data_IF_089912873492
#
_entry.id   IF_089912873492
#
_cell.length_a   1.000
_cell.length_b   1.000
_cell.length_c   1.000
_cell.angle_alpha   90.00
_cell.angle_beta   90.00
_cell.angle_gamma   90.00
#
_symmetry.space_group_name_H-M   'P 1'
#
loop_
_entity.id
_entity.type
_entity.pdbx_description
1 polymer ?
#
# COMPACT_ATOMS: atom_id res chain seq x y z
N UNK A 1 1.47 -1.04 2.76
CA UNK A 1 0.38 -0.63 2.96
C UNK A 1 -0.58 -0.55 2.00
N UNK A 2 -1.99 -0.56 2.02
CA UNK A 2 -2.68 -0.19 0.93
C UNK A 2 -4.11 0.87 1.65
N UNK A 3 -4.16 2.01 1.08
CA UNK A 3 -4.82 3.00 1.60
C UNK A 3 -5.41 3.39 0.25
N UNK A 4 -7.03 4.08 0.77
CA UNK A 4 -7.88 5.20 0.06
C UNK A 4 -7.74 6.25 0.46
N UNK A 5 -7.33 7.03 -0.16
CA UNK A 5 -7.30 8.99 0.35
C UNK A 5 -8.20 9.18 -0.97
N UNK A 6 -8.66 10.07 0.20
CA UNK A 6 -9.60 11.76 -0.54
C UNK A 6 -8.69 12.27 -1.60
N UNK A 7 -9.73 12.41 -2.92
CA UNK A 7 -8.63 13.07 -4.17
C UNK A 7 -9.66 13.88 -5.00
N UNK A 8 -9.94 15.30 -4.92
CA UNK A 8 -11.22 16.21 -4.95
C UNK A 8 -10.78 16.31 -6.83
N UNK A 9 -9.74 15.77 -7.27
CA UNK A 9 -9.23 15.48 -8.73
C UNK A 9 -9.98 14.82 -10.05
N UNK A 10 -10.27 13.73 -9.09
CA UNK A 10 -10.87 12.31 -9.30
C UNK A 10 -12.13 12.48 -9.35
N UNK A 11 -12.68 11.73 -10.61
CA UNK A 11 -14.33 11.77 -10.01
C UNK A 11 -15.10 11.07 -9.29
N UNK A 12 -14.34 10.06 -8.80
CA UNK A 12 -14.73 9.22 -7.33
C UNK A 12 -14.32 9.58 -6.49
N UNK A 13 -13.68 11.17 -6.00
CA UNK A 13 -13.42 11.45 -4.89
C UNK A 13 -12.28 10.89 -3.78
N UNK A 14 -11.77 9.73 -4.82
CA UNK A 14 -10.88 8.96 -3.69
C UNK A 14 -9.90 8.66 -4.41
N UNK A 15 -8.89 7.72 -4.63
CA UNK A 15 -7.77 6.81 -5.18
C UNK A 15 -7.39 5.90 -4.33
N UNK A 16 -7.00 4.97 -4.56
CA UNK A 16 -6.10 3.64 -4.03
C UNK A 16 -4.94 3.92 -3.91
N UNK A 17 -3.77 4.27 -2.97
CA UNK A 17 -2.43 4.07 -3.26
C UNK A 17 -2.08 2.95 -2.59
N UNK A 18 -0.57 2.44 -3.05
CA UNK A 18 -0.55 0.90 -2.66
C UNK A 18 1.38 1.86 -2.25
N UNK A 19 1.83 1.08 -1.18
CA UNK A 19 3.11 1.90 -0.63
C UNK A 19 4.11 0.56 0.37
N UNK A 20 5.23 0.38 -0.50
CA UNK A 20 6.20 -0.32 0.32
C UNK A 20 7.01 1.24 1.23
N UNK A 21 7.10 1.17 2.59
CA UNK A 21 8.27 2.04 3.45
C UNK A 21 8.99 1.29 4.09
N UNK A 22 10.32 1.69 3.83
CA UNK A 22 11.53 1.13 5.09
C UNK A 22 11.56 2.70 6.47
N UNK A 23 11.69 2.54 7.09
CA UNK A 23 12.54 3.47 7.73
C UNK A 23 13.88 3.41 8.53
N UNK A 24 14.50 4.01 8.69
CA UNK A 24 15.45 4.15 9.74
C UNK A 24 16.27 5.42 10.57
N UNK A 25 17.10 5.96 11.25
CA UNK A 25 17.60 6.66 12.01
C UNK A 25 18.13 7.26 11.13
N UNK A 26 17.64 8.66 10.82
CA UNK A 26 18.40 9.96 9.50
C UNK A 26 20.18 9.94 10.04
N UNK A 27 20.92 9.51 11.04
CA UNK A 27 22.05 9.38 11.48
C UNK A 27 22.64 7.60 10.69
N UNK A 28 21.47 6.99 10.18
CA UNK A 28 22.04 5.85 9.68
C UNK A 28 21.29 5.49 8.75
N UNK A 29 20.73 6.39 7.40
CA UNK A 29 20.21 6.15 6.31
C UNK A 29 20.31 5.56 5.18
N UNK A 30 22.05 5.77 5.25
CA UNK A 30 22.81 5.23 4.08
C UNK A 30 22.32 3.74 3.82
N UNK A 31 21.91 3.03 4.35
CA UNK A 31 21.13 1.56 3.57
C UNK A 31 19.95 1.86 3.28
N UNK A 32 18.89 2.48 3.30
CA UNK A 32 18.10 3.30 2.28
C UNK A 32 18.05 3.78 0.45
N UNK A 33 19.35 4.50 1.10
CA UNK A 33 20.08 4.89 -0.43
C UNK A 33 20.33 3.73 -1.31
N UNK A 34 21.25 2.54 -0.17
CA UNK A 34 21.70 1.60 -0.92
C UNK A 34 20.38 0.04 -1.77
N UNK A 35 19.29 0.16 -0.99
CA UNK A 35 18.01 -0.44 -1.23
C UNK A 35 17.44 0.23 -2.49
N UNK A 36 17.02 1.30 -2.64
CA UNK A 36 16.87 2.16 -3.58
C UNK A 36 17.47 2.27 -4.66
N UNK A 37 19.25 2.23 -4.43
CA UNK A 37 19.89 2.11 -5.63
C UNK A 37 19.68 0.71 -6.07
N UNK A 38 19.63 -0.30 -5.40
CA UNK A 38 19.19 -1.58 -6.02
C UNK A 38 18.18 -2.04 -6.71
N UNK A 39 17.18 -1.20 -6.15
CA UNK A 39 15.51 -1.03 -6.64
C UNK A 39 15.04 -0.74 -8.30
N UNK A 40 16.12 0.19 -8.28
CA UNK A 40 15.72 1.77 -9.38
C UNK A 40 14.91 2.53 -8.94
N UNK A 41 13.97 2.10 -8.04
CA UNK A 41 12.82 2.50 -8.28
C UNK A 41 12.92 3.87 -6.60
N UNK A 42 11.86 4.64 -6.01
CA UNK A 42 11.55 5.08 -4.61
C UNK A 42 12.40 6.38 -4.38
N UNK A 43 11.47 6.96 -3.64
CA UNK A 43 12.42 8.40 -3.51
C UNK A 43 12.70 8.50 -2.33
N UNK A 44 13.52 9.03 -1.39
CA UNK A 44 14.03 9.32 0.18
C UNK A 44 13.09 10.63 0.99
N UNK A 45 12.80 10.72 2.10
CA UNK A 45 12.27 11.87 2.58
C UNK A 45 12.71 11.64 3.87
N UNK A 46 13.55 12.89 4.47
CA UNK A 46 14.18 13.08 5.99
C UNK A 46 12.85 13.68 6.52
N UNK A 47 12.48 12.87 7.77
CA UNK A 47 10.91 13.80 8.47
C UNK A 47 11.61 14.53 9.40
N UNK A 48 10.60 15.56 10.13
CA UNK A 48 11.25 16.66 11.34
C UNK A 48 11.22 16.05 12.59
N UNK A 49 11.31 14.48 12.87
CA UNK A 49 11.37 13.40 14.01
C UNK A 49 12.70 13.24 14.08
N UNK A 50 13.36 13.10 12.97
CA UNK A 50 14.64 12.44 12.63
C UNK A 50 14.77 11.44 12.18
N UNK A 51 13.65 10.80 11.76
CA UNK A 51 14.15 9.36 10.80
C UNK A 51 13.72 9.70 9.25
N UNK A 52 14.53 8.70 8.33
CA UNK A 52 14.55 9.34 7.25
C UNK A 52 13.86 7.72 6.37
N UNK A 53 12.95 8.05 5.52
CA UNK A 53 12.41 7.09 4.82
C UNK A 53 12.08 6.38 3.11
N UNK A 54 12.71 5.46 3.24
CA UNK A 54 12.36 5.20 1.71
C UNK A 54 10.72 4.96 1.19
N UNK A 55 10.24 5.39 0.40
CA UNK A 55 9.08 4.89 -0.44
C UNK A 55 9.35 4.84 -1.83
N UNK A 56 8.11 3.42 -1.88
CA UNK A 56 8.08 2.78 -3.13
C UNK A 56 6.46 3.16 -3.21
N UNK A 57 5.96 3.86 -4.21
CA UNK A 57 4.53 4.10 -4.33
C UNK A 57 3.85 3.15 -6.09
N UNK A 58 2.79 2.99 -6.03
CA UNK A 58 2.14 2.40 -7.69
C UNK A 58 1.96 1.10 -7.16
N UNK A 59 0.81 0.63 -8.30
CA UNK A 59 0.75 -0.92 -8.32
C UNK A 59 1.41 -1.80 -8.45
N UNK A 60 1.79 -1.46 -9.88
CA UNK A 60 3.24 -2.20 -10.76
C UNK A 60 3.98 -2.32 -10.04
N UNK A 61 5.08 -1.31 -9.83
CA UNK A 61 6.37 -1.38 -8.91
C UNK A 61 6.11 -2.42 -7.60
N UNK A 62 5.14 -1.99 -7.02
CA UNK A 62 5.09 -2.58 -5.42
C UNK A 62 4.20 -3.96 -5.60
N UNK A 63 3.56 -4.42 -6.37
CA UNK A 63 3.34 -6.08 -7.02
C UNK A 63 4.94 -6.73 -7.38
N UNK A 64 5.51 -6.22 -8.33
CA UNK A 64 7.14 -7.08 -8.69
C UNK A 64 7.70 -7.26 -7.52
N UNK A 65 7.91 -5.80 -6.72
CA UNK A 65 8.76 -5.80 -5.13
C UNK A 65 8.15 -6.97 -4.80
N UNK A 66 7.08 -7.60 -4.10
CA UNK A 66 6.85 -8.16 -3.24
C UNK A 66 6.87 -9.65 -3.80
N UNK A 67 6.81 -10.30 -5.47
CA UNK A 67 6.78 -11.73 -5.78
C UNK A 67 8.26 -11.56 -5.65
N UNK A 68 9.01 -11.07 -6.21
CA UNK A 68 10.69 -11.23 -5.98
C UNK A 68 10.97 -11.20 -4.10
N UNK A 69 10.53 -10.86 -3.28
CA UNK A 69 11.07 -10.64 -1.72
C UNK A 69 10.35 -11.58 -0.74
N UNK A 70 9.07 -11.95 -1.56
CA UNK A 70 8.06 -12.88 -0.57
C UNK A 70 8.87 -14.36 0.10
N UNK A 71 9.42 -14.84 -0.75
CA UNK A 71 10.04 -16.16 -0.09
C UNK A 71 11.02 -15.86 1.02
N UNK A 72 11.67 -14.82 1.80
CA UNK A 72 12.09 -14.20 2.35
C UNK A 72 11.58 -13.11 3.56
N UNK A 73 10.45 -12.97 3.09
CA UNK A 73 9.29 -12.44 3.83
C UNK A 73 8.81 -13.24 4.93
N UNK A 74 8.86 -12.85 6.21
CA UNK A 74 8.73 -13.89 7.81
C UNK A 74 7.44 -13.24 8.35
N UNK A 75 8.20 -12.12 9.63
CA UNK A 75 7.18 -11.00 9.85
C UNK A 75 5.76 -10.49 9.10
N UNK A 76 6.07 -9.93 7.89
CA UNK A 76 5.02 -9.39 7.23
C UNK A 76 3.84 -10.20 6.06
N UNK A 77 4.16 -11.53 6.33
CA UNK A 77 3.72 -12.70 4.99
C UNK A 77 2.48 -12.50 4.72
N UNK A 78 1.69 -12.17 6.10
CA UNK A 78 0.37 -11.90 5.89
C UNK A 78 0.14 -10.60 4.88
N UNK A 79 0.31 -9.71 5.42
CA UNK A 79 0.41 -8.33 4.87
C UNK A 79 0.86 -7.84 3.21
N UNK A 80 2.28 -8.63 3.18
CA UNK A 80 2.89 -8.70 2.13
C UNK A 80 1.98 -9.47 0.87
N UNK A 81 1.73 -10.45 1.35
CA UNK A 81 0.57 -11.33 0.25
C UNK A 81 -1.09 -10.61 -0.06
N UNK A 82 -1.64 -10.15 0.98
CA UNK A 82 -2.46 -9.27 0.89
C UNK A 82 -2.50 -7.96 -0.26
N UNK A 83 -1.10 -7.50 0.29
CA UNK A 83 -0.86 -6.68 -0.77
C UNK A 83 -0.20 -6.93 -1.85
N UNK A 84 0.23 -7.81 -2.36
CA UNK A 84 0.87 -8.31 -4.00
C UNK A 84 -0.21 -8.72 -4.27
N UNK A 85 -1.65 -9.54 -3.68
CA UNK A 85 -2.84 -10.20 -4.53
C UNK A 85 -3.56 -8.51 -4.82
N UNK A 86 -3.93 -7.37 -3.83
CA UNK A 86 -4.60 -6.14 -4.19
C UNK A 86 -3.95 -5.74 -5.39
N UNK A 87 -2.32 -5.23 -5.08
CA UNK A 87 -1.52 -4.91 -6.14
C UNK A 87 -1.89 -5.66 -7.23
N UNK A 88 -2.21 -6.80 -7.90
CA UNK A 88 -2.05 -7.32 -8.95
C UNK A 88 -3.59 -7.26 -9.51
N UNK A 89 -4.69 -7.31 -8.81
CA UNK A 89 -5.83 -6.85 -9.04
C UNK A 89 -6.42 -5.32 -9.75
N UNK A 90 -5.31 -4.46 -9.26
CA UNK A 90 -5.65 -2.83 -9.27
C UNK A 90 -4.61 -2.62 -10.26
N UNK A 91 -3.68 -3.61 -10.51
CA UNK A 91 -2.66 -3.29 -12.46
C UNK A 91 -3.72 -3.60 -13.55
N UNK A 92 -4.41 -4.71 -13.25
CA UNK A 92 -4.77 -5.46 -14.38
C UNK A 92 -6.23 -4.70 -14.74
N UNK A 93 -6.64 -4.18 -14.12
CA UNK A 93 -8.13 -2.69 -14.35
C UNK A 93 -7.98 -2.08 -13.94
N UNK A 94 -8.42 -0.71 -15.00
CA UNK A 94 -8.76 0.72 -14.52
C UNK A 94 -9.83 0.69 -13.22
N UNK A 95 -9.64 1.11 -12.14
CA UNK A 95 -10.27 1.83 -10.83
C UNK A 95 -12.00 1.16 -11.43
N UNK A 96 -12.19 2.23 -12.19
CA UNK A 96 -13.67 2.36 -12.85
C UNK A 96 -14.30 1.11 -13.44
N UNK A 97 -13.13 0.28 -13.37
CA UNK A 97 -13.59 -1.02 -14.23
C UNK A 97 -13.94 -2.13 -13.11
N UNK A 98 -13.67 -1.88 -12.14
CA UNK A 98 -14.03 -3.20 -10.96
C UNK A 98 -15.20 -3.34 -10.86
N UNK A 99 -15.74 -4.46 -10.54
CA UNK A 99 -17.25 -4.90 -10.23
C UNK A 99 -17.50 -4.82 -8.82
N UNK A 100 -18.44 -4.96 -8.44
CA UNK A 100 -18.51 -5.29 -7.26
C UNK A 100 -17.83 -6.16 -6.39
N UNK A 101 -17.92 -7.76 -7.22
CA UNK A 101 -16.68 -8.78 -6.04
C UNK A 101 -15.36 -8.73 -6.05
N UNK A 102 -15.09 -7.59 -7.13
CA UNK A 102 -13.35 -7.42 -7.28
C UNK A 102 -13.07 -6.26 -6.33
N UNK A 103 -13.85 -5.41 -5.96
CA UNK A 103 -13.97 -3.92 -5.02
C UNK A 103 -14.40 -4.73 -3.62
N UNK A 104 -14.88 -5.45 -3.69
CA UNK A 104 -15.40 -6.30 -2.08
C UNK A 104 -13.71 -7.40 -1.94
N UNK A 105 -13.39 -7.77 -2.65
CA UNK A 105 -11.66 -8.63 -2.81
C UNK A 105 -11.05 -7.53 -1.87
N UNK A 106 -11.04 -5.95 -2.78
CA UNK A 106 -10.44 -5.10 -2.41
C UNK A 106 -9.89 -4.67 -0.96
N UNK A 107 -11.35 -5.05 -0.39
CA UNK A 107 -11.88 -4.44 0.81
C UNK A 107 -11.49 -5.73 1.82
N UNK A 108 -11.12 -6.75 1.70
CA UNK A 108 -11.09 -7.59 2.42
C UNK A 108 -9.29 -7.82 2.62
N UNK A 109 -8.84 -7.51 1.48
CA UNK A 109 -7.33 -7.19 1.35
C UNK A 109 -6.78 -5.72 2.08
N UNK A 110 -7.34 -4.95 2.39
CA UNK A 110 -7.16 -3.93 3.42
C UNK A 110 -7.38 -4.31 4.31
N UNK A 111 -8.44 -4.47 5.06
CA UNK A 111 -8.75 -4.73 6.25
C UNK A 111 -7.57 -6.30 7.06
N UNK A 112 -7.23 -7.15 5.80
CA UNK A 112 -6.10 -7.78 6.74
C UNK A 112 -4.79 -6.98 6.63
N UNK A 113 -4.55 -5.67 5.94
CA UNK A 113 -3.16 -5.21 5.75
C UNK A 113 -3.27 -4.81 7.06
N UNK A 114 -4.68 -4.01 7.32
CA UNK A 114 -4.70 -3.12 8.61
C UNK A 114 -4.61 -3.94 9.73
N UNK A 115 -5.08 -5.20 10.08
CA UNK A 115 -5.13 -6.07 11.33
C UNK A 115 -3.37 -6.64 11.19
N UNK A 116 -2.71 -6.67 10.15
CA UNK A 116 -1.18 -6.95 10.25
C UNK A 116 -0.69 -5.69 10.56
N UNK A 117 -0.77 -4.32 10.70
CA UNK A 117 -0.34 -3.20 11.36
C UNK A 117 -0.03 -2.93 13.02
N UNK A 118 1.00 -3.18 13.54
CA UNK A 118 1.13 -2.69 15.12
C UNK A 118 -0.28 -1.77 15.12
N UNK A 119 0.14 -0.28 14.76
CA UNK A 119 -0.68 0.39 15.51
C UNK A 119 -0.95 1.39 14.42
N UNK A 120 -2.48 1.89 14.58
CA UNK A 120 -2.69 2.79 13.30
C UNK A 120 -3.91 3.54 14.13
N UNK A 121 -3.44 5.18 13.98
CA UNK A 121 -4.79 6.18 14.62
C UNK A 121 -6.05 6.09 13.66
N UNK A 122 -6.03 5.72 12.66
CA UNK A 122 -7.33 5.86 11.43
C UNK A 122 -7.28 4.64 10.90
N UNK A 123 -7.88 3.33 11.47
CA UNK A 123 -8.01 2.05 10.51
C UNK A 123 -9.88 2.49 9.95
N UNK A 124 -9.99 2.29 8.89
CA UNK A 124 -10.73 2.08 8.24
C UNK A 124 -11.62 0.97 8.42
N UNK A 125 -13.04 0.82 8.61
CA UNK A 125 -14.13 -0.27 8.88
C UNK A 125 -14.20 -1.05 7.59
N UNK A 126 -15.00 -2.04 7.76
CA UNK A 126 -15.63 -2.73 6.39
C UNK A 126 -16.23 -1.66 5.30
N UNK A 127 -17.37 -1.09 6.56
CA UNK A 127 -19.05 -0.49 6.51
C UNK A 127 -18.19 0.93 5.75
N UNK A 128 -16.99 1.63 6.20
CA UNK A 128 -16.53 2.99 6.09
C UNK A 128 -15.92 2.83 4.21
N UNK A 129 -15.55 1.61 4.11
CA UNK A 129 -15.06 1.04 3.06
C UNK A 129 -15.78 1.00 1.69
N UNK A 130 -17.01 0.68 2.06
CA UNK A 130 -18.03 -0.07 1.25
C UNK A 130 -18.97 1.22 0.78
N UNK A 131 -19.06 2.36 1.86
CA UNK A 131 -19.89 3.83 1.51
C UNK A 131 -18.51 4.25 0.74
N UNK A 132 -17.67 4.56 0.96
CA UNK A 132 -16.56 5.12 -0.03
C UNK A 132 -16.26 4.75 -1.09
N UNK A 133 -16.37 2.93 -1.36
CA UNK A 133 -16.72 2.26 -2.70
C UNK A 133 -17.53 2.43 -3.61
N UNK A 134 -18.77 3.18 -3.01
CA UNK A 134 -20.28 3.23 -3.65
C UNK A 134 -20.70 1.36 -3.20
N UNK A 135 -20.39 0.92 -2.78
CA UNK A 135 -20.98 -0.56 -2.39
C UNK A 135 -22.37 -0.70 -1.57
N UNK A 136 -22.92 0.25 -0.68
CA UNK A 136 -23.66 0.37 -0.03
C UNK A 136 -24.39 1.35 -0.93
N UNK A 137 -26.43 1.18 -0.64
CA UNK A 137 -27.11 2.30 -1.51
C UNK A 137 -26.84 3.82 -0.38
#
# INVERSE_FOLDING_TARGET
MLQIKKRGDSRLGWRFMSTICFYQDSRHETPLFWIRKKLGIGYIARRNDGMTELRINGFKPVNEILKNIMPYVKFKKHQALALSKATALLVENKISELNRARLERIINYILTIQSENYATKNKKSKSELETILGLTP
#
